data_IF_211533998733
#
_entry.id   IF_211533998733
#
_cell.length_a   1.000
_cell.length_b   1.000
_cell.length_c   1.000
_cell.angle_alpha   90.00
_cell.angle_beta   90.00
_cell.angle_gamma   90.00
#
_symmetry.space_group_name_H-M   'P 1'
#
loop_
_entity.id
_entity.type
_entity.pdbx_description
1 polymer ?
#
# COMPACT_ATOMS: atom_id res chain seq x y z
N UNK A 1 27.02 -16.98 10.56
CA UNK A 1 26.12 -16.29 8.94
C UNK A 1 27.16 -16.18 7.88
N UNK A 2 28.39 -15.22 8.05
CA UNK A 2 29.32 -14.61 7.24
C UNK A 2 29.89 -15.22 6.53
N UNK A 3 29.59 -16.33 6.23
CA UNK A 3 29.89 -17.14 5.36
C UNK A 3 28.73 -17.97 4.28
N UNK A 4 27.36 -17.67 4.35
CA UNK A 4 26.41 -18.31 3.99
C UNK A 4 25.66 -16.67 2.77
N UNK A 5 25.39 -17.21 1.64
CA UNK A 5 25.17 -16.49 0.25
C UNK A 5 24.03 -15.47 1.03
N UNK A 6 24.08 -14.58 -0.09
CA UNK A 6 22.65 -13.86 0.13
C UNK A 6 21.40 -14.47 -0.05
N UNK A 7 21.69 -14.87 -1.43
CA UNK A 7 20.49 -15.83 -2.07
C UNK A 7 19.99 -16.62 -1.22
N UNK A 8 21.22 -17.84 -0.43
CA UNK A 8 20.65 -18.89 0.53
C UNK A 8 19.44 -17.94 1.77
N UNK A 9 19.78 -16.80 2.45
CA UNK A 9 19.45 -16.22 3.47
C UNK A 9 18.16 -15.76 2.45
N UNK A 10 18.13 -15.61 1.31
CA UNK A 10 16.88 -14.95 0.68
C UNK A 10 15.80 -16.03 1.04
N UNK A 11 16.17 -17.06 0.29
CA UNK A 11 15.01 -18.77 0.23
C UNK A 11 14.84 -19.07 1.69
N UNK A 12 16.04 -19.06 2.66
CA UNK A 12 15.35 -18.73 4.27
C UNK A 12 14.86 -18.90 4.42
N UNK A 13 14.62 -17.31 4.52
CA UNK A 13 13.84 -16.39 5.14
C UNK A 13 12.60 -15.68 4.64
N UNK A 14 12.25 -16.52 3.29
CA UNK A 14 11.31 -16.80 2.53
C UNK A 14 10.44 -17.72 3.31
N UNK A 15 10.99 -19.09 3.29
CA UNK A 15 10.45 -20.46 4.09
C UNK A 15 9.71 -19.39 5.32
N UNK A 16 10.60 -19.30 5.91
CA UNK A 16 10.41 -18.75 7.99
C UNK A 16 9.25 -18.03 7.36
N UNK A 17 9.32 -16.80 7.06
CA UNK A 17 8.19 -15.84 6.38
C UNK A 17 6.80 -16.58 6.26
N UNK A 18 6.70 -17.45 5.37
CA UNK A 18 5.74 -18.64 4.99
C UNK A 18 5.46 -19.52 5.72
N UNK A 19 5.91 -19.90 6.80
CA UNK A 19 5.62 -20.65 7.76
C UNK A 19 4.21 -20.55 8.60
N UNK A 20 3.75 -21.72 8.95
CA UNK A 20 2.99 -21.54 10.03
C UNK A 20 3.06 -21.08 10.90
N UNK A 21 4.19 -21.25 11.24
CA UNK A 21 4.45 -20.73 13.40
C UNK A 21 5.96 -19.65 12.57
N UNK A 22 5.52 -18.67 11.89
CA UNK A 22 6.73 -17.63 11.34
C UNK A 22 7.00 -16.80 12.47
N UNK A 23 5.73 -16.04 13.43
CA UNK A 23 6.26 -15.01 13.91
C UNK A 23 6.54 -15.76 15.18
N UNK A 24 6.12 -16.92 15.57
CA UNK A 24 7.08 -17.75 17.19
C UNK A 24 8.39 -18.37 16.90
N UNK A 25 8.38 -18.33 15.32
CA UNK A 25 9.95 -18.50 15.59
C UNK A 25 11.04 -17.05 15.40
N UNK A 26 10.29 -16.13 14.68
CA UNK A 26 11.19 -14.85 14.84
C UNK A 26 10.86 -14.31 16.20
N UNK A 27 9.75 -14.48 16.99
CA UNK A 27 10.05 -13.76 18.37
C UNK A 27 11.05 -14.65 19.18
N UNK A 28 11.07 -15.59 19.07
CA UNK A 28 12.31 -16.27 19.89
C UNK A 28 13.36 -17.02 19.59
N UNK A 29 13.48 -16.45 17.94
CA UNK A 29 14.78 -16.24 17.30
C UNK A 29 15.19 -14.50 17.01
N UNK A 30 14.85 -13.83 16.64
CA UNK A 30 14.84 -12.65 16.48
C UNK A 30 16.43 -12.12 16.15
N UNK A 31 17.37 -12.16 17.50
CA UNK A 31 18.93 -12.12 17.80
C UNK A 31 19.17 -13.02 16.21
N UNK A 32 19.13 -14.15 15.97
CA UNK A 32 19.58 -14.56 14.72
C UNK A 32 19.32 -13.83 13.00
N UNK A 33 18.08 -13.63 12.87
CA UNK A 33 17.31 -12.48 12.04
C UNK A 33 18.18 -11.40 12.04
N UNK A 34 18.99 -10.55 12.84
CA UNK A 34 19.33 -9.25 13.08
C UNK A 34 20.53 -9.35 12.49
N UNK A 35 21.08 -10.81 12.54
CA UNK A 35 22.60 -10.94 12.31
C UNK A 35 22.22 -10.11 10.46
N UNK A 36 21.41 -10.47 9.54
CA UNK A 36 21.31 -10.37 8.14
C UNK A 36 20.14 -9.29 7.72
N UNK A 37 19.30 -8.59 8.88
CA UNK A 37 18.16 -7.35 9.29
C UNK A 37 18.49 -6.47 10.31
N UNK A 38 19.90 -6.03 10.55
CA UNK A 38 20.04 -5.57 11.74
C UNK A 38 18.76 -4.26 11.68
N UNK A 39 18.10 -3.74 10.44
CA UNK A 39 17.32 -2.99 10.96
C UNK A 39 16.11 -3.48 11.96
N UNK A 40 15.90 -4.72 11.95
CA UNK A 40 15.07 -5.08 13.29
C UNK A 40 14.66 -5.11 14.47
N UNK A 41 16.28 -4.83 15.23
CA UNK A 41 16.59 -4.75 16.86
C UNK A 41 16.06 -3.14 17.19
N UNK A 42 16.00 -2.21 16.54
CA UNK A 42 15.36 -1.02 17.06
C UNK A 42 13.85 -1.32 17.24
N UNK A 43 13.40 -2.14 16.83
CA UNK A 43 11.63 -2.62 16.22
C UNK A 43 11.30 -3.01 17.89
N UNK A 44 12.20 -3.24 18.66
CA UNK A 44 11.93 -3.98 20.11
C UNK A 44 11.62 -3.16 21.08
N UNK A 45 12.59 -1.92 20.91
CA UNK A 45 12.71 -0.89 21.77
C UNK A 45 12.08 0.55 21.30
N UNK A 46 11.30 0.52 20.42
CA UNK A 46 10.39 1.10 19.98
C UNK A 46 8.94 0.72 20.82
N UNK A 47 8.84 1.53 22.00
CA UNK A 47 7.51 1.74 22.44
C UNK A 47 6.86 2.49 21.82
N UNK A 48 5.05 2.64 21.53
CA UNK A 48 4.31 3.15 21.28
C UNK A 48 3.14 3.55 21.94
N UNK A 49 3.50 5.00 23.28
CA UNK A 49 2.90 5.21 23.69
C UNK A 49 1.49 6.13 23.23
N UNK A 50 0.48 5.12 22.69
CA UNK A 50 -0.93 5.86 22.03
C UNK A 50 -1.30 4.91 22.48
N UNK A 51 -2.80 5.66 22.62
CA UNK A 51 -4.23 4.52 22.61
C UNK A 51 -4.35 3.49 21.74
N UNK A 52 -4.01 3.83 20.92
CA UNK A 52 -3.95 2.59 19.71
C UNK A 52 -3.59 1.57 19.85
N UNK A 53 -2.20 1.33 20.14
CA UNK A 53 -1.31 0.65 20.36
C UNK A 53 -1.04 0.30 21.96
N UNK A 54 -0.86 -1.31 21.94
CA UNK A 54 -1.12 -2.05 22.92
C UNK A 54 0.13 -2.45 22.93
N UNK A 55 1.15 -3.00 21.58
CA UNK A 55 2.40 -3.56 22.03
C UNK A 55 3.50 -2.55 21.29
N UNK A 56 4.78 -2.75 21.77
CA UNK A 56 5.80 -2.23 20.56
C UNK A 56 6.12 -2.52 18.68
N UNK A 57 6.88 -2.10 18.34
CA UNK A 57 6.83 -2.23 17.03
C UNK A 57 7.28 -2.87 16.30
N UNK A 58 7.77 -3.82 17.51
CA UNK A 58 8.16 -5.53 16.85
C UNK A 58 6.98 -6.74 17.23
N UNK A 59 6.51 -6.84 18.62
CA UNK A 59 5.18 -7.35 18.53
C UNK A 59 4.16 -7.02 18.07
N UNK A 60 3.54 -5.58 17.73
CA UNK A 60 2.58 -5.18 16.67
C UNK A 60 2.89 -5.73 15.37
N UNK A 61 4.30 -5.65 14.63
CA UNK A 61 4.96 -6.55 13.60
C UNK A 61 4.34 -7.96 13.40
N UNK A 62 4.68 -8.66 14.16
CA UNK A 62 4.40 -9.78 13.80
C UNK A 62 2.60 -10.25 14.39
N UNK A 63 2.27 -9.66 14.98
CA UNK A 63 0.82 -9.39 14.90
C UNK A 63 0.08 -9.47 13.69
N UNK A 64 0.96 -8.36 13.25
CA UNK A 64 0.14 -7.97 11.78
C UNK A 64 0.61 -9.23 10.93
N UNK A 65 1.69 -9.72 10.87
CA UNK A 65 2.24 -10.95 9.75
C UNK A 65 1.38 -11.93 10.47
N UNK A 66 1.19 -12.27 11.38
CA UNK A 66 0.02 -13.35 11.22
C UNK A 66 -1.75 -13.56 11.31
N UNK A 67 -1.94 -11.97 11.16
CA UNK A 67 -3.37 -11.79 10.44
C UNK A 67 -3.18 -11.90 9.08
N UNK A 68 -2.45 -12.28 8.14
CA UNK A 68 -2.29 -12.31 6.51
C UNK A 68 -2.07 -14.22 6.47
N UNK A 69 -2.43 -14.49 5.69
CA UNK A 69 -2.53 -15.99 5.26
C UNK A 69 -1.06 -16.21 4.97
N UNK A 70 -0.97 -17.55 5.75
CA UNK A 70 0.86 -18.07 5.62
C UNK A 70 1.11 -18.08 3.96
N UNK A 71 0.61 -18.63 3.32
CA UNK A 71 0.37 -18.56 1.70
C UNK A 71 1.17 -17.70 0.73
N UNK A 72 0.36 -16.40 1.10
CA UNK A 72 0.48 -14.90 0.75
C UNK A 72 1.93 -14.17 1.10
N UNK A 73 3.09 -14.80 0.55
CA UNK A 73 4.39 -14.28 0.96
C UNK A 73 4.66 -12.81 0.22
N UNK A 74 4.06 -12.26 -0.61
CA UNK A 74 4.14 -10.91 -0.43
C UNK A 74 2.95 -9.82 0.43
N UNK A 75 2.44 -10.26 1.01
CA UNK A 75 1.81 -9.89 1.91
C UNK A 75 1.95 -9.95 3.07
N UNK A 76 2.76 -11.19 3.56
CA UNK A 76 3.29 -11.56 5.43
C UNK A 76 5.06 -10.87 5.19
N UNK A 77 5.96 -10.58 4.00
CA UNK A 77 6.83 -9.56 3.42
C UNK A 77 6.63 -7.74 3.63
N UNK A 78 5.46 -7.65 3.20
CA UNK A 78 5.02 -6.30 3.41
C UNK A 78 4.54 -5.46 4.98
N UNK A 79 3.87 -6.78 5.61
CA UNK A 79 3.37 -6.79 7.30
C UNK A 79 4.76 -6.74 7.90
N UNK A 80 5.31 -7.57 7.37
CA UNK A 80 6.95 -7.52 8.17
C UNK A 80 7.56 -6.59 8.34
N UNK A 81 7.68 -5.90 6.72
CA UNK A 81 8.60 -4.14 7.23
C UNK A 81 7.56 -3.23 7.16
N UNK A 82 6.38 -3.21 7.28
CA UNK A 82 5.71 -2.14 7.03
C UNK A 82 6.00 -0.91 8.36
N UNK A 83 6.43 -1.25 9.08
CA UNK A 83 6.64 -0.55 10.38
C UNK A 83 8.39 -0.18 10.53
N UNK A 84 9.07 -0.74 9.75
CA UNK A 84 10.71 -0.15 9.77
C UNK A 84 11.16 1.01 9.91
N UNK A 85 10.41 2.14 9.59
CA UNK A 85 10.83 3.07 10.16
C UNK A 85 10.04 3.70 11.04
N UNK A 86 9.34 3.02 12.32
CA UNK A 86 8.43 4.01 12.96
C UNK A 86 9.82 4.07 13.66
N UNK A 87 10.67 3.81 14.47
CA UNK A 87 12.05 4.40 15.26
C UNK A 87 12.60 5.39 14.94
N UNK A 88 12.88 5.55 13.61
CA UNK A 88 13.58 7.06 12.69
C UNK A 88 12.80 8.13 13.34
N UNK A 89 11.36 7.77 12.67
CA UNK A 89 10.02 8.71 12.70
C UNK A 89 9.91 9.00 13.74
N UNK A 90 9.98 8.26 15.21
CA UNK A 90 9.22 8.99 16.41
C UNK A 90 9.58 10.21 16.64
N UNK A 91 8.69 10.83 17.35
CA UNK A 91 9.17 11.99 17.83
C UNK A 91 7.62 11.60 18.82
N UNK A 92 7.78 12.79 20.23
CA UNK A 92 6.99 12.35 21.42
C UNK A 92 6.91 14.10 21.64
N UNK A 93 5.09 13.88 22.06
CA UNK A 93 4.88 15.33 22.41
C UNK A 93 4.76 15.69 23.44
N UNK A 94 4.16 16.64 24.47
CA UNK A 94 4.34 17.35 25.71
C UNK A 94 3.54 16.32 26.42
N UNK A 95 3.01 15.49 26.40
CA UNK A 95 1.57 14.80 26.93
C UNK A 95 2.07 13.09 26.70
N UNK A 96 3.51 12.87 26.31
CA UNK A 96 4.24 11.49 26.20
C UNK A 96 3.68 10.96 25.18
N UNK A 97 2.85 11.28 23.99
CA UNK A 97 2.20 10.86 23.21
C UNK A 97 3.28 10.62 21.98
N UNK A 98 3.60 9.78 21.59
CA UNK A 98 4.11 9.21 20.15
C UNK A 98 3.43 9.18 19.42
N UNK A 99 4.45 10.18 18.05
CA UNK A 99 3.71 10.43 17.06
C UNK A 99 5.01 9.37 15.79
N UNK A 100 4.60 9.12 14.85
CA UNK A 100 5.04 8.39 13.61
C UNK A 100 4.94 9.59 12.20
N UNK A 101 5.18 10.42 12.11
CA UNK A 101 4.64 10.63 10.75
C UNK A 101 5.44 10.75 10.11
N UNK A 102 5.27 9.89 8.54
CA UNK A 102 6.44 9.88 7.42
C UNK A 102 6.73 8.39 7.74
N UNK A 103 6.45 7.53 8.43
CA UNK A 103 7.39 6.19 8.71
C UNK A 103 7.28 5.22 7.32
N UNK A 104 5.88 5.19 6.93
CA UNK A 104 5.41 4.69 5.92
C UNK A 104 6.71 4.63 4.37
N UNK A 105 7.63 5.75 4.43
CA UNK A 105 8.56 6.45 3.67
C UNK A 105 10.00 5.96 3.87
N UNK A 106 10.38 6.09 5.11
CA UNK A 106 11.22 5.27 5.89
C UNK A 106 11.16 3.94 6.05
N UNK A 107 9.94 3.00 6.02
CA UNK A 107 9.71 1.94 5.98
C UNK A 107 9.94 1.58 4.15
N UNK A 108 9.26 2.16 3.33
CA UNK A 108 9.60 1.57 1.89
C UNK A 108 11.05 1.80 1.62
N UNK A 109 11.65 2.91 1.96
CA UNK A 109 13.22 3.29 1.46
C UNK A 109 13.92 1.67 2.12
N UNK A 110 13.98 1.58 3.45
CA UNK A 110 14.32 0.63 4.39
C UNK A 110 14.26 -1.04 3.90
N UNK A 111 13.01 -0.85 3.52
CA UNK A 111 12.33 -2.58 2.76
C UNK A 111 13.20 -3.06 1.32
N UNK A 112 13.27 -1.68 0.46
CA UNK A 112 14.10 -1.68 -0.56
C UNK A 112 15.46 -2.16 -0.75
N UNK A 113 15.69 -1.36 0.29
CA UNK A 113 17.32 -2.19 0.47
C UNK A 113 17.90 -3.00 1.23
N UNK A 114 16.97 -3.64 2.07
CA UNK A 114 17.32 -4.94 2.81
C UNK A 114 16.50 -5.80 2.07
N UNK A 115 15.50 -5.92 0.75
CA UNK A 115 15.19 -6.67 -0.12
C UNK A 115 16.17 -7.04 -1.10
N UNK A 116 16.79 -5.84 -1.74
CA UNK A 116 17.96 -5.45 -2.40
C UNK A 116 19.34 -6.70 -1.73
N UNK A 117 19.63 -6.12 -0.69
CA UNK A 117 20.56 -7.02 -0.06
C UNK A 117 20.76 -8.31 -0.01
N UNK A 118 19.55 -8.51 -0.03
CA UNK A 118 18.94 -10.01 0.29
C UNK A 118 18.91 -10.82 -1.00
N UNK A 119 19.40 -9.89 -2.04
CA UNK A 119 19.09 -10.76 -3.34
C UNK A 119 17.76 -11.40 -3.66
N UNK A 120 16.32 -10.33 -3.46
CA UNK A 120 15.45 -10.42 -3.71
C UNK A 120 15.09 -10.55 -5.20
N UNK A 121 14.03 -11.11 -6.02
CA UNK A 121 13.89 -10.26 -6.92
C UNK A 121 13.09 -8.74 -7.54
N UNK A 122 13.37 -8.70 -8.56
CA UNK A 122 12.85 -7.00 -8.76
C UNK A 122 11.04 -7.01 -8.58
N UNK A 123 10.28 -7.69 -9.18
CA UNK A 123 8.76 -7.88 -8.81
C UNK A 123 8.64 -7.93 -7.62
N UNK A 124 9.18 -8.78 -6.89
CA UNK A 124 8.41 -8.69 -5.85
C UNK A 124 9.59 -7.44 -4.51
N UNK A 125 11.12 -6.66 -4.53
CA UNK A 125 11.20 -5.72 -4.69
C UNK A 125 9.95 -4.54 -4.22
N UNK A 126 9.78 -4.60 -5.90
CA UNK A 126 8.82 -3.99 -6.56
C UNK A 126 7.29 -3.33 -5.19
N UNK A 127 6.60 -4.36 -5.54
CA UNK A 127 5.46 -5.18 -5.08
C UNK A 127 5.68 -4.61 -3.73
N UNK A 128 6.16 -5.84 -2.67
CA UNK A 128 6.31 -5.43 -1.44
C UNK A 128 6.90 -3.40 -0.90
N UNK A 129 7.08 -3.23 -1.63
CA UNK A 129 7.69 -1.59 -1.43
C UNK A 129 6.66 -1.15 -1.29
N UNK A 130 6.13 -0.88 -2.83
CA UNK A 130 5.14 -0.24 -3.53
C UNK A 130 3.34 -0.48 -1.55
N UNK A 131 3.30 -1.80 -1.43
CA UNK A 131 2.75 -2.09 -0.43
C UNK A 131 2.62 -1.61 0.89
N UNK A 132 4.21 -1.32 1.16
CA UNK A 132 4.77 -0.69 2.62
C UNK A 132 4.31 0.75 2.29
N UNK A 133 4.73 1.07 1.44
CA UNK A 133 4.75 2.82 0.90
C UNK A 133 3.32 2.97 1.34
N UNK A 134 2.27 2.28 0.59
CA UNK A 134 0.75 2.77 1.01
C UNK A 134 -0.20 1.96 2.14
N UNK A 135 0.51 1.35 3.16
CA UNK A 135 -0.25 0.95 4.13
C UNK A 135 -1.12 1.60 4.88
N UNK A 136 -0.37 3.17 5.10
CA UNK A 136 -0.61 4.17 5.99
C UNK A 136 -1.73 4.94 5.16
N UNK A 137 -2.18 4.90 4.15
CA UNK A 137 -3.29 5.61 3.33
C UNK A 137 -4.33 5.77 4.05
N UNK A 138 -4.85 6.71 3.68
CA UNK A 138 -6.24 6.96 4.10
C UNK A 138 -7.17 6.40 3.54
N UNK A 139 -8.49 5.94 4.10
CA UNK A 139 -9.60 5.11 3.61
C UNK A 139 -10.50 6.11 2.70
N UNK A 140 -11.01 5.64 0.98
CA UNK A 140 -11.79 6.55 0.80
C UNK A 140 -13.05 6.50 1.90
N UNK A 141 -13.51 7.86 1.83
CA UNK A 141 -15.04 8.13 2.30
C UNK A 141 -15.60 7.77 1.39
N UNK A 142 -15.99 8.07 0.24
CA UNK A 142 -16.80 7.65 -1.05
C UNK A 142 -16.85 7.27 -1.84
N UNK A 143 -17.65 6.81 -2.50
CA UNK A 143 -17.26 6.24 -4.06
C UNK A 143 -16.29 6.80 -5.55
N UNK A 144 -16.73 8.62 -5.37
CA UNK A 144 -15.47 9.01 -5.85
C UNK A 144 -13.72 8.93 -5.62
N UNK A 145 -13.78 8.74 -4.40
CA UNK A 145 -12.21 8.72 -3.85
C UNK A 145 -11.71 6.97 -4.06
N UNK A 146 -12.62 6.10 -3.71
CA UNK A 146 -12.41 4.61 -4.32
C UNK A 146 -12.03 5.04 -5.89
N UNK A 147 -13.06 5.70 -6.73
CA UNK A 147 -12.30 5.24 -7.95
C UNK A 147 -11.42 6.00 -8.08
N UNK A 148 -10.57 7.42 -7.81
CA UNK A 148 -9.48 7.72 -7.55
C UNK A 148 -8.10 6.94 -7.45
N UNK A 149 -8.77 6.12 -6.03
CA UNK A 149 -7.57 5.57 -5.94
C UNK A 149 -7.33 4.08 -6.81
N UNK A 150 -8.32 3.51 -7.11
CA UNK A 150 -7.85 2.75 -7.84
C UNK A 150 -7.63 2.57 -9.53
N UNK A 151 -8.00 4.10 -9.74
CA UNK A 151 -7.26 5.08 -10.99
C UNK A 151 -5.59 4.37 -10.80
N UNK A 152 -5.53 5.10 -9.45
CA UNK A 152 -3.95 4.95 -9.07
C UNK A 152 -3.06 4.28 -8.38
N UNK A 153 -3.47 2.89 -8.00
CA UNK A 153 -3.42 1.80 -7.43
C UNK A 153 -3.21 0.54 -8.40
N UNK A 154 -4.32 0.32 -9.48
CA UNK A 154 -4.89 -0.34 -9.43
C UNK A 154 -5.70 -1.88 -8.79
N UNK A 155 -6.26 -2.39 -9.43
CA UNK A 155 -7.47 -3.44 -8.97
C UNK A 155 -6.42 -4.27 -7.69
N UNK A 156 -5.80 -4.78 -8.04
CA UNK A 156 -5.09 -5.77 -7.28
C UNK A 156 -4.57 -5.20 -6.13
N UNK A 157 -3.83 -3.86 -6.12
CA UNK A 157 -3.04 -3.46 -5.40
C UNK A 157 -4.29 -2.46 -4.71
N UNK A 158 -5.13 -2.20 -5.34
CA UNK A 158 -6.04 -1.46 -4.07
C UNK A 158 -6.58 -2.79 -3.00
N UNK A 159 -7.34 -3.87 -3.55
CA UNK A 159 -7.78 -5.05 -2.78
C UNK A 159 -6.55 -5.24 -1.74
N UNK A 160 -5.15 -5.63 -1.99
CA UNK A 160 -4.22 -6.17 -1.02
C UNK A 160 -4.37 -5.08 -0.46
N UNK A 161 -4.32 -3.58 -0.47
CA UNK A 161 -4.67 -2.43 0.66
C UNK A 161 -5.91 -2.75 1.95
N UNK A 162 -6.84 -3.75 1.23
CA UNK A 162 -7.97 -3.47 2.15
C UNK A 162 -7.07 -4.65 3.15
N UNK A 163 -6.43 -5.54 2.85
CA UNK A 163 -6.23 -6.90 3.28
C UNK A 163 -4.80 -6.71 4.52
N UNK A 164 -3.74 -5.74 4.25
CA UNK A 164 -2.77 -4.61 4.80
C UNK A 164 -3.51 -3.75 5.65
N UNK A 165 -4.34 -3.30 5.59
CA UNK A 165 -4.91 -2.50 6.56
C UNK A 165 -5.79 -3.00 7.48
N UNK A 166 -6.42 -3.99 7.09
CA UNK A 166 -7.19 -5.11 8.37
C UNK A 166 -6.21 -6.10 9.11
N UNK A 167 -5.19 -6.38 8.59
CA UNK A 167 -4.24 -6.93 9.29
C UNK A 167 -3.10 -6.22 10.68
N UNK A 168 -2.41 -5.13 9.92
CA UNK A 168 -2.63 -3.90 10.49
C UNK A 168 -2.82 -3.72 12.05
N UNK A 169 -4.26 -3.34 11.61
CA UNK A 169 -6.10 -3.49 12.86
C UNK A 169 -5.45 -4.23 13.31
N UNK A 170 -5.61 -5.39 13.43
CA UNK A 170 -5.77 -6.88 13.91
C UNK A 170 -4.71 -6.80 14.80
N UNK A 171 -3.74 -5.89 14.77
CA UNK A 171 -2.46 -5.80 15.59
C UNK A 171 -2.42 -4.79 16.74
N UNK A 172 -4.12 -3.58 16.81
CA UNK A 172 -4.10 -2.88 17.58
C UNK A 172 -4.81 -2.68 19.15
N UNK A 173 -5.16 -1.84 19.40
CA UNK A 173 -5.40 -2.17 20.76
C UNK A 173 -7.19 -2.39 20.77
N UNK A 174 -8.13 -1.52 19.39
CA UNK A 174 -9.48 -1.97 18.71
C UNK A 174 -9.43 -2.72 17.57
N UNK A 175 -9.12 -4.10 17.86
CA UNK A 175 -8.41 -5.05 16.24
C UNK A 175 -9.83 -4.60 15.21
N UNK A 176 -11.00 -3.96 15.75
CA UNK A 176 -12.37 -3.80 14.67
C UNK A 176 -12.48 -2.46 14.63
N UNK A 177 -11.56 -1.28 14.78
CA UNK A 177 -11.80 -0.43 14.87
C UNK A 177 -12.08 0.27 13.10
N UNK A 178 -11.48 -0.14 12.47
CA UNK A 178 -11.77 0.13 10.91
C UNK A 178 -12.55 -0.74 10.03
N UNK A 179 -13.15 -2.04 10.98
CA UNK A 179 -14.10 -2.90 9.94
C UNK A 179 -15.23 -2.55 8.82
N UNK A 180 -15.96 -1.46 9.32
CA UNK A 180 -17.05 -0.23 8.96
C UNK A 180 -15.95 0.22 7.58
N UNK A 181 -14.92 0.59 7.55
CA UNK A 181 -14.05 1.38 6.64
C UNK A 181 -13.74 0.21 5.54
N UNK A 182 -13.69 -0.71 5.73
CA UNK A 182 -12.86 -1.69 5.38
C UNK A 182 -13.94 -2.43 4.24
N UNK A 183 -14.83 -2.22 4.99
CA UNK A 183 -16.41 -3.11 4.26
C UNK A 183 -16.54 -1.75 3.12
N UNK A 184 -16.76 -0.87 3.66
CA UNK A 184 -17.47 0.28 2.88
C UNK A 184 -16.30 0.42 1.73
N UNK A 185 -14.37 -0.04 1.73
CA UNK A 185 -13.83 0.05 0.71
C UNK A 185 -14.34 -1.28 -0.40
N UNK A 186 -14.66 -2.25 0.47
CA UNK A 186 -14.99 -3.66 -0.79
C UNK A 186 -15.87 -3.10 -1.45
N UNK A 187 -16.76 -2.91 -0.58
CA UNK A 187 -18.37 -2.13 -1.04
C UNK A 187 -18.61 -1.62 -2.64
N UNK A 188 -17.61 -0.15 -1.95
CA UNK A 188 -16.97 0.42 -3.18
C UNK A 188 -16.73 -0.26 -4.58
N UNK A 189 -15.58 -0.77 -4.38
CA UNK A 189 -14.77 -1.61 -5.32
C UNK A 189 -15.98 -2.72 -6.16
N UNK A 190 -16.64 -3.44 -5.42
CA UNK A 190 -17.87 -4.46 -6.09
C UNK A 190 -19.11 -3.34 -6.87
N UNK A 191 -19.05 -2.23 -6.31
CA UNK A 191 -20.24 -1.59 -7.20
C UNK A 191 -19.97 -1.08 -8.23
N UNK A 192 -18.59 -0.36 -7.97
CA UNK A 192 -17.58 0.22 -9.60
C UNK A 192 -17.31 -0.77 -10.41
N UNK A 193 -17.47 -2.17 -10.06
CA UNK A 193 -16.70 -3.86 -11.20
C UNK A 193 -18.01 -3.84 -11.44
N UNK A 194 -18.98 -4.17 -10.79
CA UNK A 194 -20.79 -4.40 -11.36
C UNK A 194 -21.38 -3.70 -12.40
N UNK A 195 -20.97 -2.19 -12.04
CA UNK A 195 -22.14 -1.22 -12.54
C UNK A 195 -21.14 -1.11 -13.88
N UNK A 196 -19.65 -1.19 -14.05
CA UNK A 196 -18.74 -0.76 -15.28
C UNK A 196 -18.87 0.68 -15.28
N UNK A 197 -18.29 1.16 -14.25
CA UNK A 197 -18.06 2.58 -13.87
C UNK A 197 -16.60 2.84 -14.33
N UNK A 198 -16.56 3.98 -14.73
CA UNK A 198 -15.27 3.98 -15.46
C UNK A 198 -14.38 5.21 -14.46
N UNK A 199 -13.16 4.19 -14.58
CA UNK A 199 -12.07 4.97 -13.01
C UNK A 199 -10.72 4.83 -13.57
N UNK A 200 -10.18 4.70 -15.05
CA UNK A 200 -9.06 4.63 -15.58
C UNK A 200 -9.21 5.02 -17.44
N UNK A 201 -8.05 4.88 -17.74
CA UNK A 201 -8.02 5.66 -18.95
C UNK A 201 -8.59 4.31 -19.99
N UNK A 202 -8.09 3.27 -19.57
CA UNK A 202 -8.70 2.22 -20.67
C UNK A 202 -10.06 1.91 -20.77
N UNK A 203 -11.06 2.29 -19.57
CA UNK A 203 -12.65 2.22 -19.39
C UNK A 203 -13.25 3.61 -19.97
N UNK A 204 -12.49 4.83 -20.29
CA UNK A 204 -13.17 6.27 -21.24
C UNK A 204 -13.52 5.91 -22.47
N UNK A 205 -14.39 6.87 -22.74
CA UNK A 205 -15.18 6.26 -23.95
C UNK A 205 -14.34 7.32 -25.24
N UNK A 206 -13.34 7.75 -25.22
CA UNK A 206 -12.07 8.55 -25.98
C UNK A 206 -11.04 7.93 -25.55
N UNK A 207 -10.01 8.13 -26.59
CA UNK A 207 -8.57 7.64 -26.90
C UNK A 207 -7.93 9.16 -27.03
N UNK A 208 -6.95 8.46 -27.43
CA UNK A 208 -5.46 9.95 -27.91
C UNK A 208 -6.17 9.98 -29.19
N UNK A 209 -6.44 9.31 -30.25
CA UNK A 209 -6.76 9.42 -31.70
C UNK A 209 -7.92 10.56 -31.96
N UNK A 210 -8.63 10.18 -30.60
CA UNK A 210 -9.93 11.16 -30.75
C UNK A 210 -9.57 12.39 -30.35
N UNK A 211 -8.65 13.15 -29.02
CA UNK A 211 -7.87 14.08 -28.71
C UNK A 211 -7.48 14.48 -30.10
N UNK A 212 -6.44 13.78 -30.83
CA UNK A 212 -5.45 14.58 -31.78
C UNK A 212 -6.69 15.26 -32.79
N UNK A 213 -7.60 13.68 -33.56
CA UNK A 213 -8.42 14.88 -34.26
C UNK A 213 -9.48 16.06 -34.25
N UNK A 214 -9.81 16.02 -32.50
CA UNK A 214 -10.62 17.35 -32.15
C UNK A 214 -9.17 18.52 -31.89
N UNK A 215 -8.13 18.58 -32.80
CA UNK A 215 -7.21 19.47 -32.86
C UNK A 215 -5.81 19.86 -31.91
N UNK A 216 -6.11 18.32 -30.93
CA UNK A 216 -4.83 18.91 -29.31
C UNK A 216 -4.02 18.23 -30.03
N UNK A 217 -2.25 18.77 -30.10
CA UNK A 217 -1.39 18.73 -30.59
C UNK A 217 -0.85 17.01 -29.70
N UNK A 218 0.59 16.43 -30.20
CA UNK A 218 0.99 15.44 -30.01
C UNK A 218 1.58 15.38 -28.49
N UNK A 219 1.92 14.57 -27.51
CA UNK A 219 2.61 14.37 -26.41
C UNK A 219 1.91 13.79 -25.52
N UNK A 220 2.61 15.45 -24.47
CA UNK A 220 1.61 15.70 -23.26
C UNK A 220 0.44 16.52 -22.60
N UNK A 221 0.62 16.86 -23.82
CA UNK A 221 -1.60 17.57 -23.92
C UNK A 221 -2.49 16.32 -24.10
N UNK A 222 -2.00 15.07 -25.14
CA UNK A 222 -3.13 14.67 -25.14
C UNK A 222 -3.64 13.81 -23.80
N UNK A 223 -2.03 13.32 -23.01
CA UNK A 223 -1.81 12.74 -21.80
C UNK A 223 -2.93 13.50 -20.72
N UNK A 224 -2.73 14.63 -21.08
CA UNK A 224 -3.22 15.72 -19.61
C UNK A 224 -5.03 16.01 -20.31
N UNK A 225 -5.20 16.04 -21.30
CA UNK A 225 -6.44 15.91 -21.65
C UNK A 225 -7.21 14.52 -21.53
N UNK A 226 -6.74 13.46 -21.42
CA UNK A 226 -7.29 12.41 -21.20
C UNK A 226 -7.36 12.17 -19.72
N UNK A 227 -6.26 12.63 -18.73
CA UNK A 227 -6.34 12.75 -17.78
C UNK A 227 -7.38 13.61 -16.64
N UNK A 228 -7.69 14.83 -17.79
CA UNK A 228 -8.73 15.80 -17.43
C UNK A 228 -10.20 15.10 -17.33
N UNK A 229 -10.44 14.33 -18.75
CA UNK A 229 -11.62 13.93 -18.87
C UNK A 229 -12.25 12.90 -17.89
N UNK A 230 -10.68 12.02 -17.65
CA UNK A 230 -11.27 11.14 -16.87
C UNK A 230 -11.30 11.73 -15.41
N UNK A 231 -10.72 12.45 -15.16
CA UNK A 231 -11.48 13.16 -13.66
C UNK A 231 -12.87 13.72 -13.65
N UNK A 232 -13.15 14.53 -14.64
CA UNK A 232 -14.39 14.88 -14.93
C UNK A 232 -15.50 13.62 -14.71
N UNK A 233 -15.43 12.83 -15.65
CA UNK A 233 -16.03 11.54 -15.39
C UNK A 233 -16.21 10.88 -14.02
N UNK A 234 -15.14 10.63 -13.26
CA UNK A 234 -15.09 10.24 -12.13
C UNK A 234 -15.52 11.07 -10.63
N UNK A 235 -15.34 12.15 -11.15
CA UNK A 235 -16.13 13.30 -10.29
C UNK A 235 -17.89 13.66 -10.71
N UNK A 236 -18.18 12.82 -11.70
CA UNK A 236 -19.44 13.40 -12.39
C UNK A 236 -20.05 14.39 -13.28
N UNK A 237 -18.54 15.19 -13.28
CA UNK A 237 -19.19 16.06 -14.22
C UNK A 237 -19.36 16.26 -15.70
N UNK A 238 -18.86 15.02 -16.30
CA UNK A 238 -19.71 14.72 -17.60
C UNK A 238 -19.39 13.29 -17.38
N UNK A 239 -20.48 12.89 -18.52
CA UNK A 239 -20.71 11.53 -18.31
C UNK A 239 -19.35 10.90 -19.94
N UNK A 240 -19.33 9.33 -19.12
CA UNK A 240 -18.44 8.75 -20.54
C UNK A 240 -19.46 8.21 -21.65
N UNK A 241 -19.06 9.15 -22.52
CA UNK A 241 -20.04 9.19 -23.61
C UNK A 241 -18.92 10.19 -24.35
N UNK A 242 -18.52 9.77 -25.52
CA UNK A 242 -17.78 10.70 -26.87
C UNK A 242 -18.21 12.30 -27.39
N UNK A 243 -18.93 12.13 -27.31
CA UNK A 243 -19.35 13.42 -27.36
C UNK A 243 -19.97 14.25 -26.19
N UNK A 244 -20.33 14.19 -25.25
CA UNK A 244 -19.97 14.93 -23.92
C UNK A 244 -18.66 14.97 -23.91
N UNK A 245 -17.77 14.28 -23.32
CA UNK A 245 -16.02 14.36 -23.32
C UNK A 245 -16.19 15.04 -24.00
N UNK A 246 -16.03 15.20 -25.58
CA UNK A 246 -15.15 16.42 -26.28
C UNK A 246 -16.31 18.06 -26.33
N UNK A 247 -17.11 17.75 -26.36
CA UNK A 247 -18.35 19.01 -25.56
C UNK A 247 -17.45 19.76 -24.29
N UNK A 248 -17.49 18.75 -23.27
CA UNK A 248 -16.64 19.05 -22.44
C UNK A 248 -15.25 19.45 -22.24
N UNK A 249 -14.73 19.25 -22.86
CA UNK A 249 -13.03 19.42 -23.24
C UNK A 249 -12.97 20.58 -23.93
N UNK A 250 -14.26 20.81 -24.68
CA UNK A 250 -14.08 22.05 -25.51
C UNK A 250 -14.75 23.55 -24.82
N UNK A 251 -15.42 23.14 -23.58
CA UNK A 251 -15.85 24.13 -22.75
C UNK A 251 -14.21 24.45 -21.70
N UNK A 252 -13.73 23.99 -21.58
CA UNK A 252 -12.79 24.03 -20.72
C UNK A 252 -11.08 23.82 -21.29
N UNK A 253 -11.31 23.92 -22.62
CA UNK A 253 -9.98 24.22 -23.15
C UNK A 253 -10.02 25.12 -23.96
N UNK A 254 -9.60 26.86 -23.14
CA UNK A 254 -9.28 28.13 -23.99
C UNK A 254 -8.06 28.45 -24.08
#
# INVERSE_FOLDING_TARGET
LSDVSKERLQVEFTKLITGKYATDVIRKYHAVIEVFIPELAPLAECEQHTKYHKYDVFEHTLHAVDAIDFTDRILRLTMFFHDFGKPDAKTTDENGTSHFKGHAVISEKKTRDILKRLKFDNNTINEVSKLVLIHDMKSPRDKIQAKKMMCSLGDETYLNLIKIKRADNRAKADPHAIDEKLKNMRSFYEEIKINNECYNLKSLAINGDDIKAFGIAEGKEIKSSLDFLLNGVIEGKCQNRKDELLEYLKENTK
#
